data_IF_054734894672
#
_entry.id   IF_054734894672
#
_cell.length_a   1.000
_cell.length_b   1.000
_cell.length_c   1.000
_cell.angle_alpha   90.00
_cell.angle_beta   90.00
_cell.angle_gamma   90.00
#
_symmetry.space_group_name_H-M   'P 1'
#
loop_
_entity.id
_entity.type
_entity.pdbx_description
1 polymer ?
#
# COMPACT_ATOMS: atom_id res chain seq x y z
N UNK A 1 -0.89 8.86 19.85
CA UNK A 1 0.47 8.72 19.61
C UNK A 1 0.26 8.18 17.64
N UNK A 2 0.64 8.67 16.88
CA UNK A 2 0.40 8.75 15.66
C UNK A 2 1.38 8.08 15.39
N UNK A 3 1.48 6.80 15.03
CA UNK A 3 2.38 5.67 14.36
C UNK A 3 2.17 6.15 13.20
N UNK A 4 3.44 6.32 12.20
CA UNK A 4 3.50 6.60 10.50
C UNK A 4 3.56 5.08 10.45
N UNK A 5 2.95 4.62 9.14
CA UNK A 5 2.51 3.45 8.38
C UNK A 5 4.25 2.93 8.49
N UNK A 6 4.52 1.77 9.02
CA UNK A 6 6.01 1.15 8.38
C UNK A 6 6.14 0.16 6.99
N UNK A 7 7.06 0.14 6.43
CA UNK A 7 6.82 0.08 4.87
C UNK A 7 8.00 -1.58 4.71
N UNK A 8 7.41 -2.31 4.26
CA UNK A 8 7.96 -3.80 4.15
C UNK A 8 8.46 -3.74 2.34
N UNK A 9 9.54 -3.50 1.86
CA UNK A 9 10.10 -3.96 0.79
C UNK A 9 9.60 -5.49 0.13
N UNK A 10 9.71 -5.76 -0.76
CA UNK A 10 9.70 -6.55 -1.17
C UNK A 10 10.34 -6.88 -2.64
N UNK A 11 11.96 -7.27 -2.55
CA UNK A 11 12.62 -7.25 -3.48
C UNK A 11 13.26 -8.22 -4.14
N UNK A 12 13.96 -8.30 -5.18
CA UNK A 12 14.32 -9.70 -5.95
C UNK A 12 15.39 -10.67 -5.17
N UNK A 13 16.21 -9.62 -4.29
CA UNK A 13 17.20 -10.09 -3.33
C UNK A 13 16.40 -11.17 -1.76
N UNK A 14 14.98 -10.41 -1.48
CA UNK A 14 14.16 -11.08 -0.34
C UNK A 14 13.81 -12.27 -1.28
N UNK A 15 12.85 -12.22 -2.27
CA UNK A 15 12.94 -13.53 -3.24
C UNK A 15 13.74 -14.25 -3.64
N UNK A 16 15.26 -13.83 -3.65
CA UNK A 16 15.75 -14.83 -3.97
C UNK A 16 16.70 -16.04 -2.59
N UNK A 17 16.23 -14.96 -1.64
CA UNK A 17 16.95 -15.48 -0.59
C UNK A 17 15.93 -16.51 0.23
N UNK A 18 14.67 -16.30 -0.04
CA UNK A 18 13.42 -17.43 0.35
C UNK A 18 13.36 -18.29 -0.39
N UNK A 19 13.70 -18.46 -1.87
CA UNK A 19 13.38 -19.25 -2.65
C UNK A 19 15.24 -19.96 -2.73
N UNK A 20 15.84 -20.02 -2.17
CA UNK A 20 17.17 -20.40 -1.37
C UNK A 20 16.93 -21.45 -0.43
N UNK A 21 16.07 -20.86 0.68
CA UNK A 21 15.89 -21.21 1.75
C UNK A 21 14.83 -22.43 1.49
N UNK A 22 13.83 -22.33 0.69
CA UNK A 22 13.06 -23.44 0.16
C UNK A 22 13.61 -24.78 -0.52
N UNK A 23 14.44 -24.26 -1.30
CA UNK A 23 15.10 -25.14 -2.04
C UNK A 23 16.68 -25.34 -1.96
N UNK A 24 17.13 -25.79 -0.83
CA UNK A 24 18.46 -25.58 -0.36
C UNK A 24 19.25 -27.03 -0.80
N UNK A 25 18.67 -28.52 -1.13
CA UNK A 25 18.90 -29.57 -1.24
C UNK A 25 18.84 -29.38 -3.01
N UNK A 26 18.03 -28.75 -3.89
CA UNK A 26 18.18 -28.67 -5.28
C UNK A 26 18.17 -27.64 -5.89
N UNK A 27 19.04 -26.59 -4.72
CA UNK A 27 19.07 -25.09 -5.96
C UNK A 27 20.16 -25.12 -7.21
N UNK A 28 19.71 -24.87 -8.16
CA UNK A 28 20.18 -24.76 -9.57
C UNK A 28 20.64 -23.62 -10.03
N UNK A 29 21.62 -23.10 -10.58
CA UNK A 29 21.51 -21.76 -10.95
C UNK A 29 20.59 -21.09 -11.71
N UNK A 30 20.09 -22.18 -12.63
CA UNK A 30 19.03 -21.63 -13.79
C UNK A 30 17.84 -22.15 -13.33
N UNK A 31 16.93 -22.15 -12.31
CA UNK A 31 15.79 -22.05 -11.71
C UNK A 31 15.76 -21.24 -10.91
N UNK A 32 16.40 -20.18 -10.73
CA UNK A 32 15.93 -18.84 -10.04
C UNK A 32 14.74 -18.55 -10.24
N UNK A 33 13.90 -17.86 -9.65
CA UNK A 33 12.82 -17.26 -10.03
C UNK A 33 13.13 -15.61 -10.93
N UNK A 34 12.36 -15.46 -12.19
CA UNK A 34 12.57 -14.20 -12.54
C UNK A 34 12.85 -12.65 -12.01
N UNK A 35 12.55 -11.98 -12.16
CA UNK A 35 12.84 -11.05 -11.50
C UNK A 35 11.20 -10.31 -10.82
N UNK A 36 10.97 -9.81 -9.77
CA UNK A 36 9.80 -9.47 -9.22
C UNK A 36 9.15 -8.64 -9.78
N UNK A 37 10.01 -7.98 -10.52
CA UNK A 37 9.67 -6.72 -11.85
C UNK A 37 8.84 -7.44 -13.12
N UNK A 38 9.59 -8.96 -13.56
CA UNK A 38 8.53 -9.31 -14.89
C UNK A 38 7.77 -10.51 -14.42
N UNK A 39 7.51 -10.49 -12.92
CA UNK A 39 6.59 -11.33 -12.62
C UNK A 39 5.06 -10.53 -12.87
N UNK A 40 3.66 -11.57 -12.98
CA UNK A 40 2.61 -11.16 -12.96
C UNK A 40 2.15 -10.80 -11.62
N UNK A 41 1.31 -9.82 -11.60
CA UNK A 41 0.58 -9.61 -10.27
C UNK A 41 0.26 -10.40 -9.44
N UNK A 42 -0.24 -11.71 -10.05
CA UNK A 42 -0.59 -12.50 -8.86
C UNK A 42 0.74 -13.35 -8.48
N UNK A 43 1.43 -13.64 -9.05
CA UNK A 43 3.30 -14.30 -8.67
C UNK A 43 3.67 -13.16 -7.87
N UNK A 44 3.82 -11.74 -7.67
CA UNK A 44 4.34 -11.27 -6.79
C UNK A 44 3.64 -11.32 -5.50
N UNK A 45 2.41 -11.28 -5.99
CA UNK A 45 1.97 -11.34 -4.53
C UNK A 45 2.26 -12.65 -3.80
N UNK A 46 2.29 -13.81 -4.42
CA UNK A 46 2.21 -14.84 -3.58
C UNK A 46 3.96 -14.73 -3.46
N UNK A 47 4.68 -14.28 -4.10
CA UNK A 47 6.22 -14.08 -3.25
C UNK A 47 5.92 -13.39 -2.20
N UNK A 48 5.49 -11.87 -2.31
CA UNK A 48 5.43 -10.64 -0.98
C UNK A 48 5.06 -11.82 0.53
N UNK A 49 3.62 -12.42 0.49
CA UNK A 49 3.34 -13.28 1.30
C UNK A 49 4.05 -14.43 1.99
N UNK A 50 5.25 -14.88 0.55
CA UNK A 50 6.47 -15.63 0.92
C UNK A 50 7.27 -14.91 1.91
N UNK A 51 7.85 -13.58 1.61
CA UNK A 51 8.64 -12.98 2.07
C UNK A 51 8.50 -12.47 3.41
N UNK A 52 7.23 -11.91 3.44
CA UNK A 52 6.61 -11.65 4.89
C UNK A 52 6.87 -12.70 6.15
N UNK A 53 6.26 -14.09 5.35
CA UNK A 53 6.28 -15.18 6.45
C UNK A 53 7.66 -15.52 6.84
N UNK A 54 8.53 -15.84 5.60
CA UNK A 54 9.56 -16.15 5.91
C UNK A 54 10.51 -15.02 6.58
N UNK A 55 10.58 -13.70 6.81
CA UNK A 55 10.85 -13.03 7.87
C UNK A 55 10.37 -12.49 8.91
N UNK A 56 9.48 -13.70 9.06
CA UNK A 56 8.42 -13.36 10.24
C UNK A 56 8.05 -12.40 10.61
N UNK A 57 7.39 -11.56 9.78
CA UNK A 57 7.02 -9.95 9.60
C UNK A 57 5.52 -9.66 10.14
N UNK A 58 5.12 -9.23 10.65
CA UNK A 58 4.11 -9.02 11.38
C UNK A 58 3.48 -7.07 11.27
N UNK A 59 3.08 -6.85 9.83
CA UNK A 59 2.01 -5.68 9.41
C UNK A 59 1.38 -5.88 10.26
N UNK A 60 1.29 -4.54 10.63
CA UNK A 60 -0.39 -3.75 11.17
C UNK A 60 -1.17 -3.74 10.13
N UNK A 61 -2.55 -3.38 10.57
CA UNK A 61 -3.91 -2.70 9.82
C UNK A 61 -3.43 -1.24 9.18
N UNK A 62 -3.22 -1.34 7.69
CA UNK A 62 -2.89 0.19 7.33
C UNK A 62 -1.42 0.30 6.65
N UNK A 63 0.05 -0.83 7.56
CA UNK A 63 1.04 -0.84 6.91
C UNK A 63 1.63 -1.12 5.67
N UNK A 64 1.92 -0.89 4.87
CA UNK A 64 2.75 -0.30 3.05
C UNK A 64 3.60 -1.57 3.05
N UNK A 65 3.07 -2.68 2.10
CA UNK A 65 3.53 -3.73 1.11
C UNK A 65 4.12 -2.89 0.02
N UNK A 66 5.39 -2.82 0.17
CA UNK A 66 6.13 -2.38 -1.50
C UNK A 66 6.66 -3.36 -2.05
N UNK A 67 5.67 -4.23 -3.34
CA UNK A 67 6.43 -5.03 -4.06
C UNK A 67 7.06 -4.52 -5.29
N UNK A 68 8.50 -4.54 -5.63
CA UNK A 68 9.08 -4.66 -6.78
C UNK A 68 8.59 -2.99 -7.57
N UNK A 69 9.14 -2.31 -6.49
CA UNK A 69 8.48 -0.47 -6.79
C UNK A 69 9.62 -0.03 -7.54
N UNK A 70 9.11 0.13 -8.81
CA UNK A 70 9.59 0.77 -9.69
C UNK A 70 10.09 2.24 -9.55
N UNK A 71 11.33 2.94 -9.93
CA UNK A 71 11.19 4.45 -9.59
C UNK A 71 10.38 5.74 -10.16
N UNK A 72 9.03 5.25 -10.68
CA UNK A 72 7.54 5.75 -11.17
C UNK A 72 6.82 5.97 -10.40
N UNK A 73 6.29 7.01 -9.67
CA UNK A 73 5.07 6.98 -8.97
C UNK A 73 4.59 5.83 -8.26
N UNK A 74 4.25 5.73 -7.28
CA UNK A 74 3.69 5.10 -6.24
C UNK A 74 3.09 3.30 -6.98
N UNK A 75 3.92 2.98 -7.76
CA UNK A 75 3.81 1.70 -8.38
C UNK A 75 4.50 0.56 -7.69
N UNK A 76 3.68 -0.76 -7.12
CA UNK A 76 4.14 -1.26 -6.47
C UNK A 76 3.51 -1.33 -4.68
N UNK A 77 2.76 -0.04 -4.65
CA UNK A 77 2.43 0.20 -3.52
C UNK A 77 0.99 -0.67 -3.00
N UNK A 78 0.98 -0.81 -2.01
CA UNK A 78 -0.21 -1.81 -1.53
C UNK A 78 -0.09 -1.89 0.05
N UNK A 79 -1.25 -1.77 0.68
CA UNK A 79 -1.31 -1.78 2.17
C UNK A 79 -1.59 -3.02 2.53
N UNK A 80 -1.32 -3.37 3.89
CA UNK A 80 -2.02 -4.46 4.83
C UNK A 80 -3.18 -4.56 5.44
N UNK A 81 -4.25 -5.20 5.19
CA UNK A 81 -5.24 -5.48 5.67
C UNK A 81 -5.78 -6.52 7.02
N UNK A 82 -4.44 -6.42 8.16
CA UNK A 82 -4.76 -6.83 9.05
C UNK A 82 -5.87 -7.85 9.69
N UNK A 83 -7.27 -7.00 9.42
CA UNK A 83 -8.36 -8.21 9.55
C UNK A 83 -8.88 -9.11 8.57
N UNK A 84 -8.31 -9.36 7.50
CA UNK A 84 -8.40 -10.19 6.40
C UNK A 84 -7.76 -10.95 5.98
N UNK A 85 -6.41 -10.27 6.76
CA UNK A 85 -4.80 -11.14 6.45
C UNK A 85 -4.43 -11.21 4.79
N UNK A 86 -4.63 -9.80 4.32
CA UNK A 86 -4.24 -9.64 2.65
C UNK A 86 -4.03 -8.44 2.37
N UNK A 87 -3.23 -8.43 1.81
CA UNK A 87 -2.15 -7.10 0.85
C UNK A 87 -3.51 -6.88 0.04
N UNK A 88 -3.64 -5.80 -0.10
CA UNK A 88 -4.20 -4.55 -0.66
C UNK A 88 -3.76 -3.83 -1.56
N UNK A 89 -4.03 -3.83 -2.99
CA UNK A 89 -3.68 -2.78 -3.88
C UNK A 89 -3.94 -1.61 -4.03
N UNK A 90 -2.89 -0.76 -3.50
CA UNK A 90 -3.34 0.77 -4.04
C UNK A 90 -4.66 0.85 -4.69
N UNK A 91 -5.63 2.04 -3.98
CA UNK A 91 -6.32 2.67 -5.04
C UNK A 91 -6.07 3.86 -6.54
N UNK A 92 -6.40 3.29 -7.16
CA UNK A 92 -5.71 3.87 -8.69
C UNK A 92 -7.01 4.95 -8.93
N UNK A 93 -6.95 5.98 -9.42
CA UNK A 93 -8.05 6.87 -10.01
C UNK A 93 -7.34 7.85 -11.38
N UNK A 94 -8.42 7.78 -12.14
CA UNK A 94 -7.72 8.82 -14.05
C UNK A 94 -7.56 9.83 -12.92
N UNK A 95 -5.83 10.15 -13.29
CA UNK A 95 -5.01 10.65 -12.97
C UNK A 95 -4.03 10.47 -11.95
N UNK A 96 -2.76 9.93 -12.43
CA UNK A 96 -1.78 9.35 -12.08
C UNK A 96 -1.07 9.52 -10.69
N UNK A 97 -2.35 9.69 -9.53
CA UNK A 97 -1.81 9.46 -7.85
C UNK A 97 -2.46 8.63 -7.61
N UNK A 98 -2.08 7.82 -6.48
CA UNK A 98 -2.43 6.53 -6.01
C UNK A 98 -2.86 7.30 -4.91
N UNK A 99 -4.58 6.69 -4.48
CA UNK A 99 -5.05 7.23 -3.30
C UNK A 99 -4.95 5.91 -2.28
N UNK A 100 -5.03 5.69 -1.10
CA UNK A 100 -5.26 4.75 -0.05
C UNK A 100 -6.96 4.12 0.24
N UNK A 101 -6.85 2.61 -0.32
CA UNK A 101 -7.96 2.04 -0.06
C UNK A 101 -9.04 2.78 0.67
N UNK A 102 -10.09 2.84 0.45
CA UNK A 102 -11.51 3.30 1.28
C UNK A 102 -11.62 2.40 2.40
N UNK A 103 -10.94 1.74 2.28
CA UNK A 103 -11.41 0.49 3.80
C UNK A 103 -10.44 0.48 4.79
N UNK A 104 -9.77 2.20 4.55
CA UNK A 104 -8.39 2.45 5.58
C UNK A 104 -8.77 4.04 6.06
N UNK A 105 -10.14 4.40 6.71
CA UNK A 105 -11.01 5.62 7.16
C UNK A 105 -9.34 6.35 7.40
N UNK A 106 -9.43 7.80 7.22
CA UNK A 106 -8.83 8.74 7.43
C UNK A 106 -9.59 10.09 8.64
N UNK A 107 -8.89 9.65 9.94
CA UNK A 107 -9.63 10.30 11.12
C UNK A 107 -9.65 10.08 12.48
N UNK A 108 -9.78 10.34 13.15
CA UNK A 108 -9.49 10.89 15.00
C UNK A 108 -10.51 9.61 15.92
N UNK A 109 -11.40 8.79 15.05
CA UNK A 109 -12.21 7.59 15.69
C UNK A 109 -11.32 6.43 16.09
N UNK A 110 -11.86 5.30 16.25
CA UNK A 110 -11.30 4.22 17.02
C UNK A 110 -11.45 3.03 15.38
N UNK A 111 -10.26 2.59 15.33
CA UNK A 111 -9.70 1.91 13.71
C UNK A 111 -9.52 3.15 12.73
N UNK A 112 -9.59 4.37 12.76
CA UNK A 112 -9.07 5.47 11.87
C UNK A 112 -7.72 5.71 12.00
N UNK A 113 -7.07 6.08 10.99
CA UNK A 113 -6.02 6.42 10.23
C UNK A 113 -5.37 8.11 10.45
N UNK A 114 -4.43 8.41 11.34
CA UNK A 114 -4.14 10.22 11.13
C UNK A 114 -3.69 10.06 9.91
N UNK A 115 -4.21 11.27 9.37
CA UNK A 115 -3.84 12.34 8.32
C UNK A 115 -2.57 11.99 7.68
N UNK A 116 -1.34 12.13 8.72
CA UNK A 116 -0.09 12.04 8.85
C UNK A 116 0.31 10.67 8.16
N UNK A 117 -0.13 9.60 8.28
CA UNK A 117 -0.25 8.07 8.79
C UNK A 117 0.73 7.08 6.96
N UNK A 118 0.54 8.00 6.64
CA UNK A 118 1.00 7.78 5.24
C UNK A 118 1.90 9.02 4.45
N UNK A 119 2.23 9.63 5.38
CA UNK A 119 3.01 10.75 4.96
C UNK A 119 4.54 10.78 4.33
N UNK A 120 4.76 11.42 2.60
CA UNK A 120 5.64 10.36 2.19
C UNK A 120 5.55 9.20 1.40
N UNK A 121 4.29 8.11 1.28
CA UNK A 121 4.41 7.20 0.57
C UNK A 121 3.12 7.53 -0.49
N UNK A 122 2.17 7.99 0.02
CA UNK A 122 1.04 8.29 -0.46
C UNK A 122 0.56 10.16 -0.22
N UNK A 123 0.44 10.80 -1.48
CA UNK A 123 0.35 11.90 -1.66
C UNK A 123 -1.26 12.82 -1.31
N UNK A 124 -1.77 11.73 -1.81
CA UNK A 124 -3.58 11.76 -1.65
C UNK A 124 -3.91 10.76 -0.64
N UNK A 125 -4.20 11.00 0.65
CA UNK A 125 -5.39 10.49 1.91
C UNK A 125 -6.58 10.57 0.94
N UNK A 126 -7.07 9.66 0.83
CA UNK A 126 -8.63 9.68 0.18
C UNK A 126 -9.50 10.57 0.99
N UNK A 127 -9.66 11.74 0.37
CA UNK A 127 -10.47 12.61 1.00
C UNK A 127 -11.94 12.50 0.33
N UNK A 128 -12.45 10.80 0.03
CA UNK A 128 -13.47 10.76 -0.15
C UNK A 128 -14.21 10.39 1.06
N UNK A 129 -15.57 10.12 1.08
CA UNK A 129 -16.55 10.19 2.12
C UNK A 129 -16.32 7.95 2.48
N UNK A 130 -15.95 8.12 3.93
CA UNK A 130 -15.51 7.31 4.56
C UNK A 130 -17.29 6.57 5.50
N UNK A 131 -17.75 5.50 5.45
CA UNK A 131 -18.37 4.99 6.40
C UNK A 131 -17.65 4.83 7.68
N UNK A 132 -18.16 5.53 9.03
CA UNK A 132 -17.79 4.74 10.13
C UNK A 132 -19.01 3.63 10.36
N UNK A 133 -18.31 2.50 10.59
CA UNK A 133 -19.34 1.48 11.70
C UNK A 133 -19.55 1.98 13.18
N UNK A 134 -18.56 2.18 13.87
CA UNK A 134 -19.08 2.59 14.93
C UNK A 134 -19.84 3.78 15.26
N UNK A 135 -19.81 5.29 14.63
CA UNK A 135 -20.70 5.67 15.00
C UNK A 135 -22.03 5.99 13.53
N UNK A 136 -21.68 5.02 13.38
CA UNK A 136 -22.96 4.38 11.78
C UNK A 136 -23.67 5.76 11.27
N UNK A 137 -22.12 6.59 10.53
CA UNK A 137 -22.50 7.59 9.80
C UNK A 137 -21.27 7.64 8.52
N UNK A 138 -21.86 8.40 7.37
CA UNK A 138 -20.86 9.00 6.58
C UNK A 138 -19.55 10.18 6.86
N UNK A 139 -18.70 9.83 7.40
CA UNK A 139 -17.71 11.06 7.06
C UNK A 139 -17.33 11.83 5.81
N UNK A 140 -17.28 12.64 5.35
CA UNK A 140 -16.43 13.20 4.38
C UNK A 140 -16.19 14.10 4.86
N UNK A 141 -13.94 13.69 4.43
CA UNK A 141 -12.85 14.97 4.55
C UNK A 141 -13.79 16.07 4.18
N UNK A 142 -13.66 16.88 4.62
CA UNK A 142 -14.04 18.25 4.08
C UNK A 142 -13.29 18.54 2.59
N UNK A 143 -13.43 19.27 1.60
CA UNK A 143 -13.04 19.05 0.10
C UNK A 143 -12.19 20.46 1.12
N UNK A 144 -10.63 20.30 1.02
CA UNK A 144 -9.79 21.49 0.89
C UNK A 144 -10.62 23.18 0.26
N UNK A 145 -11.15 23.51 1.42
CA UNK A 145 -11.67 25.11 1.24
C UNK A 145 -10.29 25.75 1.18
N UNK A 146 -9.08 25.06 0.15
CA UNK A 146 -8.67 26.48 -0.49
C UNK A 146 -7.96 26.56 -1.42
N UNK A 147 -8.37 27.52 -2.74
CA UNK A 147 -7.52 27.73 -4.10
C UNK A 147 -7.90 26.64 -5.22
N UNK A 148 -9.00 27.81 -5.81
CA UNK A 148 -8.64 28.40 -7.15
C UNK A 148 -9.89 29.43 -7.42
N UNK A 149 -9.33 30.67 -7.27
CA UNK A 149 -10.29 31.80 -7.49
C UNK A 149 -9.66 32.06 -8.82
N UNK A 150 -10.52 31.24 -10.09
CA UNK A 150 -10.11 31.52 -11.31
C UNK A 150 -11.00 32.87 -11.44
N UNK A 151 -10.22 33.51 -11.47
CA UNK A 151 -10.99 35.22 -12.17
C UNK A 151 -11.55 35.01 -13.94
N UNK A 152 -13.00 34.50 -13.81
CA UNK A 152 -13.54 35.27 -15.22
C UNK A 152 -12.63 36.56 -16.07
N UNK A 153 -12.00 36.89 -16.40
CA UNK A 153 -11.63 37.84 -16.86
C UNK A 153 -12.23 37.89 -18.00
N UNK A 154 -13.81 38.60 -17.85
CA UNK A 154 -14.32 38.87 -19.23
C UNK A 154 -14.51 40.02 -19.58
N UNK A 155 -13.43 39.67 -21.27
CA UNK A 155 -13.11 40.64 -22.24
C UNK A 155 -14.50 40.41 -23.20
#
# INVERSE_FOLDING_TARGET
>A
MSFKAEVFDILDEHVLNVYKKENLLDFVEGTKPPSIYEMSEEEQLKWAYKVLKANNAKPNHGDVIWIGGDTYRNQGIHFWDAKNEKIVPMATHRGDYGHVPKMFAVGNGEGEFSPDHWEGISYYNNLQPYWSSEKKKWFCPLEDDEYYEYYEDSD
#
